data_IF_501517331389
#
_entry.id   IF_501517331389
#
_cell.length_a   1.000
_cell.length_b   1.000
_cell.length_c   1.000
_cell.angle_alpha   90.00
_cell.angle_beta   90.00
_cell.angle_gamma   90.00
#
_symmetry.space_group_name_H-M   'P 1'
#
loop_
_entity.id
_entity.type
_entity.pdbx_description
1 polymer ?
#
# COMPACT_ATOMS: atom_id res chain seq x y z
N UNK A 1 -18.18 19.86 11.53
CA UNK A 1 -19.42 18.67 11.05
C UNK A 1 -18.60 17.56 10.63
N UNK A 2 -19.94 16.69 11.07
CA UNK A 2 -19.65 15.22 10.38
C UNK A 2 -18.80 14.69 9.30
N UNK A 3 -19.63 15.69 8.37
CA UNK A 3 -19.46 15.86 7.16
C UNK A 3 -17.75 15.91 6.40
N UNK A 4 -17.59 17.34 7.18
CA UNK A 4 -16.35 18.30 6.59
C UNK A 4 -15.19 16.85 7.85
N UNK A 5 -15.65 16.31 9.47
CA UNK A 5 -14.53 15.85 9.64
C UNK A 5 -14.34 14.44 8.52
N UNK A 6 -15.05 13.36 7.80
CA UNK A 6 -15.48 12.44 7.18
C UNK A 6 -14.32 12.83 5.86
N UNK A 7 -14.47 14.04 5.42
CA UNK A 7 -14.29 14.45 3.91
C UNK A 7 -12.23 14.81 5.01
N UNK A 8 -11.84 14.88 5.89
CA UNK A 8 -10.60 15.23 6.42
C UNK A 8 -10.03 14.18 6.32
N UNK A 9 -10.41 12.66 6.96
CA UNK A 9 -9.82 11.50 7.33
C UNK A 9 -9.85 10.33 6.33
N UNK A 10 -10.40 10.84 5.13
CA UNK A 10 -11.27 9.79 3.82
C UNK A 10 -10.69 10.08 2.69
N UNK A 11 -10.82 8.92 1.95
CA UNK A 11 -10.50 9.48 0.32
C UNK A 11 -11.94 9.55 -0.32
N UNK A 12 -12.05 10.51 -0.86
CA UNK A 12 -13.41 10.95 -1.74
C UNK A 12 -13.87 9.45 -2.62
N UNK A 13 -12.90 9.35 -3.19
CA UNK A 13 -13.11 8.20 -4.60
C UNK A 13 -12.85 7.24 -3.84
N UNK A 14 -12.49 6.37 -2.98
CA UNK A 14 -12.14 5.01 -2.68
C UNK A 14 -13.08 4.92 -1.52
N UNK A 15 -13.36 5.85 -0.80
CA UNK A 15 -13.97 5.77 0.91
C UNK A 15 -13.11 5.26 1.68
N UNK A 16 -11.43 4.71 1.15
CA UNK A 16 -10.66 4.53 2.43
C UNK A 16 -10.06 5.77 3.25
N UNK A 17 -9.41 5.14 4.39
CA UNK A 17 -9.12 6.26 4.98
C UNK A 17 -7.74 7.18 4.16
N UNK A 18 -7.39 8.23 4.23
CA UNK A 18 -6.58 9.12 3.52
C UNK A 18 -5.50 9.04 4.26
N UNK A 19 -4.33 9.83 3.55
CA UNK A 19 -2.90 9.65 3.79
C UNK A 19 -3.22 10.30 5.78
N UNK A 20 -3.65 11.02 6.24
CA UNK A 20 -3.81 11.73 7.36
C UNK A 20 -4.40 11.16 8.48
N UNK A 21 -5.33 9.83 8.08
CA UNK A 21 -5.85 9.04 9.13
C UNK A 21 -5.18 8.06 9.30
N UNK A 22 -4.50 7.42 8.15
CA UNK A 22 -3.73 6.31 8.03
C UNK A 22 -2.36 7.03 9.07
N UNK A 23 -1.96 8.12 9.22
CA UNK A 23 -0.43 8.68 9.69
C UNK A 23 -1.01 8.48 11.87
N UNK A 24 -2.48 9.07 11.57
CA UNK A 24 -3.19 9.24 12.81
C UNK A 24 -3.23 7.43 13.47
N UNK A 25 -3.93 6.79 12.87
CA UNK A 25 -3.59 4.95 13.15
C UNK A 25 -2.28 4.58 13.41
N UNK A 26 -1.73 4.96 12.38
CA UNK A 26 0.32 4.22 12.63
C UNK A 26 0.06 4.67 13.92
N UNK A 27 0.00 6.24 14.21
CA UNK A 27 0.98 6.16 15.51
C UNK A 27 0.12 5.24 17.23
N UNK A 28 -1.29 5.51 16.50
CA UNK A 28 -2.05 4.63 17.79
C UNK A 28 -1.55 3.48 18.23
N UNK A 29 -1.21 2.26 16.88
CA UNK A 29 -0.90 1.27 17.18
C UNK A 29 0.15 1.34 17.53
N UNK A 30 1.46 2.35 17.57
CA UNK A 30 2.89 2.33 18.16
C UNK A 30 2.42 2.43 18.92
N UNK A 31 1.84 3.13 19.90
CA UNK A 31 1.40 3.19 21.37
C UNK A 31 0.97 1.96 21.91
N UNK A 32 -0.12 1.36 21.58
CA UNK A 32 -0.91 -0.11 21.58
C UNK A 32 0.49 -0.75 21.79
N UNK A 33 1.69 -0.94 21.13
CA UNK A 33 2.93 -1.46 21.01
C UNK A 33 4.15 -1.45 22.43
N UNK A 34 3.95 -0.45 22.65
CA UNK A 34 5.17 -0.04 23.93
C UNK A 34 5.08 -1.09 24.77
N UNK A 35 6.27 -1.48 25.12
CA UNK A 35 6.49 -2.76 26.06
C UNK A 35 6.03 -4.43 25.50
N UNK A 36 5.63 -4.37 24.30
CA UNK A 36 5.80 -5.83 23.94
C UNK A 36 6.67 -6.02 22.48
N UNK A 37 7.07 -7.62 22.17
CA UNK A 37 7.60 -7.66 20.94
C UNK A 37 7.13 -7.34 19.61
N UNK A 38 5.87 -6.80 19.85
CA UNK A 38 4.94 -6.79 18.44
C UNK A 38 5.45 -6.08 17.06
N UNK A 39 4.96 -6.16 15.99
CA UNK A 39 6.11 -5.35 14.99
C UNK A 39 5.26 -4.98 14.14
N UNK A 40 5.02 -3.99 13.86
CA UNK A 40 3.73 -3.46 12.55
C UNK A 40 4.95 -3.29 11.66
N UNK A 41 3.77 -4.77 10.51
CA UNK A 41 4.73 -4.23 9.29
C UNK A 41 3.40 -3.33 8.54
N UNK A 42 4.48 -2.75 7.11
CA UNK A 42 4.04 -1.54 6.73
C UNK A 42 4.24 -1.92 5.19
N UNK A 43 3.45 -2.26 4.70
CA UNK A 43 3.04 -2.81 3.05
C UNK A 43 2.90 -1.69 1.95
N UNK A 44 3.66 -0.95 0.91
CA UNK A 44 3.23 0.26 0.65
C UNK A 44 3.15 -0.28 -0.88
N UNK A 45 2.29 0.16 -1.43
CA UNK A 45 1.24 -0.59 -2.52
C UNK A 45 1.18 0.48 -3.81
N UNK A 46 1.68 -0.07 -5.25
CA UNK A 46 1.46 0.91 -5.98
C UNK A 46 1.16 0.58 -7.37
N UNK A 47 0.10 1.25 -8.02
CA UNK A 47 -0.18 0.54 -9.34
C UNK A 47 0.51 0.32 -10.26
N UNK A 48 1.01 -0.60 -11.12
CA UNK A 48 2.37 -0.81 -11.86
C UNK A 48 0.86 0.08 -13.25
N UNK A 49 1.72 0.66 -14.08
CA UNK A 49 1.48 1.64 -15.55
C UNK A 49 -0.06 2.39 -15.47
N UNK A 50 -0.98 2.46 -14.45
CA UNK A 50 -1.35 3.19 -14.26
C UNK A 50 -1.51 4.33 -15.21
N UNK A 51 -0.48 5.43 -15.65
CA UNK A 51 -1.06 6.01 -16.33
C UNK A 51 -1.48 5.81 -18.00
N UNK A 52 -1.05 4.26 -18.13
CA UNK A 52 -1.13 4.05 -19.53
C UNK A 52 -2.90 3.63 -19.39
N UNK A 53 -3.28 3.40 -18.00
CA UNK A 53 -4.40 2.98 -18.15
C UNK A 53 -5.42 3.84 -18.32
N UNK A 54 -5.25 5.14 -18.05
CA UNK A 54 -5.90 6.59 -18.02
C UNK A 54 -5.72 7.41 -19.37
N UNK A 55 -4.59 7.07 -19.96
CA UNK A 55 -4.00 7.42 -21.42
C UNK A 55 -4.81 6.63 -22.28
N UNK A 56 -5.27 5.19 -22.26
CA UNK A 56 -6.11 4.45 -23.20
C UNK A 56 -7.56 4.22 -22.82
N UNK A 57 -7.30 4.72 -21.56
CA UNK A 57 -9.12 4.27 -21.63
C UNK A 57 -9.55 5.85 -20.94
N UNK A 58 -8.89 6.45 -20.53
CA UNK A 58 -9.68 7.63 -19.89
C UNK A 58 -9.85 7.63 -18.29
N UNK A 59 -9.79 8.85 -17.60
CA UNK A 59 -9.68 9.39 -16.22
C UNK A 59 -10.86 8.87 -15.05
N UNK A 60 -12.20 8.76 -15.82
CA UNK A 60 -13.33 8.13 -15.73
C UNK A 60 -13.10 6.48 -15.93
N UNK A 61 -12.53 5.93 -16.65
CA UNK A 61 -11.92 4.20 -16.65
C UNK A 61 -10.85 4.20 -15.23
N UNK A 62 -9.98 5.11 -14.96
CA UNK A 62 -8.67 4.74 -14.14
C UNK A 62 -9.57 4.85 -12.86
N UNK A 63 -10.37 5.73 -12.45
CA UNK A 63 -11.27 5.99 -11.31
C UNK A 63 -11.95 4.51 -11.26
N UNK A 64 -12.42 4.13 -11.96
CA UNK A 64 -13.47 2.88 -11.64
C UNK A 64 -11.76 1.94 -11.15
N UNK A 65 -11.02 1.45 -11.94
CA UNK A 65 -10.07 0.49 -11.40
C UNK A 65 -9.61 1.02 -10.07
N UNK A 66 -9.42 2.08 -9.53
CA UNK A 66 -8.86 2.50 -8.55
C UNK A 66 -9.55 2.35 -7.17
N UNK A 67 -10.86 2.17 -7.23
CA UNK A 67 -12.57 1.49 -6.59
C UNK A 67 -12.30 0.36 -6.32
N UNK A 68 -12.43 -0.50 -7.27
CA UNK A 68 -12.27 -1.85 -7.62
C UNK A 68 -10.85 -2.49 -6.97
N UNK A 69 -9.76 -1.74 -7.21
CA UNK A 69 -8.35 -2.25 -6.63
C UNK A 69 -8.30 -2.26 -4.93
N UNK A 70 -9.17 -0.66 -4.40
CA UNK A 70 -9.51 -0.51 -3.46
C UNK A 70 -10.62 -1.83 -2.39
N UNK A 71 -11.32 -1.91 -3.31
CA UNK A 71 -12.27 -3.35 -3.03
C UNK A 71 -11.40 -4.95 -2.78
N UNK A 72 -10.93 -5.05 -3.97
CA UNK A 72 -10.12 -6.37 -3.57
C UNK A 72 -9.06 -6.17 -2.98
N UNK A 73 -8.34 -4.83 -2.22
CA UNK A 73 -7.34 -5.05 -0.80
C UNK A 73 -8.00 -4.99 0.21
N UNK A 74 -9.15 -4.02 0.66
CA UNK A 74 -9.98 -4.14 1.05
C UNK A 74 -10.68 -5.76 1.92
N UNK A 75 -10.83 -7.17 0.60
CA UNK A 75 -10.57 -8.24 0.88
C UNK A 75 -10.27 -8.93 1.04
N UNK A 76 -8.85 -8.70 0.98
CA UNK A 76 -7.55 -9.23 1.43
C UNK A 76 -7.01 -9.19 2.85
N UNK A 77 -7.28 -8.34 3.36
CA UNK A 77 -6.61 -7.15 4.77
C UNK A 77 -7.40 -8.04 5.65
N UNK A 78 -6.92 -8.56 6.80
CA UNK A 78 -7.78 -8.58 7.64
C UNK A 78 -8.38 -8.11 8.61
N UNK A 79 -9.57 -7.97 9.37
CA UNK A 79 -10.58 -6.84 9.82
C UNK A 79 -9.84 -5.82 10.61
N UNK A 80 -8.70 -6.23 11.06
CA UNK A 80 -7.89 -5.35 12.07
C UNK A 80 -6.66 -4.24 11.60
N UNK A 81 -6.48 -5.21 9.99
CA UNK A 81 -5.59 -4.26 9.30
C UNK A 81 -6.09 -2.87 8.90
N UNK A 82 -5.07 -1.95 8.90
CA UNK A 82 -5.17 -0.15 8.39
C UNK A 82 -5.10 -0.42 7.30
N UNK A 83 -6.06 0.16 6.30
CA UNK A 83 -5.75 0.26 4.75
C UNK A 83 -6.15 1.56 4.61
N UNK A 84 -5.27 2.33 3.52
CA UNK A 84 -5.70 3.56 3.41
C UNK A 84 -4.74 3.76 1.81
N UNK A 85 -6.10 4.86 1.02
CA UNK A 85 -5.31 5.54 0.03
C UNK A 85 -4.08 6.45 0.33
N UNK A 86 -2.87 5.83 -0.16
CA UNK A 86 -1.97 7.28 0.23
C UNK A 86 -1.68 8.62 -0.82
N UNK A 87 -2.46 8.04 -1.93
CA UNK A 87 -2.36 9.53 -3.58
C UNK A 87 -2.51 8.47 -4.46
N UNK A 88 -3.08 9.40 -5.67
CA UNK A 88 -3.08 8.67 -6.81
C UNK A 88 -3.27 7.17 -7.35
N UNK A 89 -2.50 6.37 -7.38
CA UNK A 89 -2.15 4.87 -7.63
C UNK A 89 -1.72 4.37 -6.79
N UNK A 90 -1.33 5.20 -5.14
CA UNK A 90 -0.79 4.07 -4.46
C UNK A 90 -1.53 4.11 -3.02
N UNK A 91 -1.08 3.22 -2.30
CA UNK A 91 -2.02 2.57 -1.23
C UNK A 91 -0.78 1.83 -0.25
N UNK A 92 -1.77 1.94 1.29
CA UNK A 92 -0.35 1.58 2.23
C UNK A 92 -1.43 0.56 3.25
N UNK A 93 -1.34 -0.49 3.32
CA UNK A 93 -1.42 -1.29 4.27
C UNK A 93 -0.34 -1.80 5.60
N UNK A 94 -1.43 -1.49 6.61
CA UNK A 94 -0.53 -1.36 7.97
C UNK A 94 -1.58 -3.18 9.07
N UNK A 95 -0.52 -4.00 8.96
CA UNK A 95 -0.77 -5.05 10.24
C UNK A 95 0.37 -5.14 10.98
N UNK A 96 -0.20 -5.77 12.12
CA UNK A 96 0.19 -5.86 13.47
C UNK A 96 0.17 -7.62 14.14
N UNK A 97 -0.09 -7.99 12.83
CA UNK A 97 -0.37 -9.51 13.81
C UNK A 97 0.71 -10.22 12.89
N UNK A 98 1.20 -10.18 12.13
CA UNK A 98 2.00 -11.13 10.93
C UNK A 98 3.41 -11.18 12.10
N UNK A 99 3.63 -12.52 12.37
CA UNK A 99 4.54 -12.79 13.29
C UNK A 99 5.59 -13.78 12.54
N UNK A 100 5.65 -14.13 10.87
CA UNK A 100 6.86 -14.53 10.81
C UNK A 100 7.04 -14.38 9.70
N UNK A 101 8.29 -13.70 8.81
CA UNK A 101 8.66 -13.77 7.65
C UNK A 101 7.56 -13.95 6.36
N UNK A 102 7.18 -15.83 6.67
CA UNK A 102 6.63 -16.28 5.68
C UNK A 102 5.21 -15.89 6.03
N UNK A 103 4.50 -15.31 7.06
CA UNK A 103 3.29 -14.67 7.24
C UNK A 103 3.00 -13.86 6.13
N UNK A 104 4.05 -13.01 5.91
CA UNK A 104 4.60 -11.57 5.39
C UNK A 104 4.43 -11.78 4.13
N UNK A 105 5.12 -12.78 3.75
CA UNK A 105 5.39 -13.16 2.30
C UNK A 105 4.11 -13.36 1.16
N UNK A 106 3.62 -14.25 2.71
CA UNK A 106 2.02 -14.70 2.09
C UNK A 106 1.16 -13.96 1.76
N UNK A 107 1.21 -12.73 2.96
CA UNK A 107 -0.01 -11.80 2.56
C UNK A 107 0.78 -11.08 1.55
N UNK A 108 1.98 -10.55 1.33
CA UNK A 108 2.46 -9.77 -0.43
C UNK A 108 2.01 -10.36 -1.46
N UNK A 109 2.19 -11.97 -1.68
CA UNK A 109 1.89 -12.84 -2.82
C UNK A 109 -0.16 -12.68 -2.83
N UNK A 110 -0.56 -13.02 -1.72
CA UNK A 110 -1.76 -12.39 -1.91
C UNK A 110 -2.74 -11.27 -2.40
N UNK A 111 -1.42 -10.22 -1.75
CA UNK A 111 -2.16 -9.11 -2.53
C UNK A 111 -1.71 -8.82 -4.29
N UNK A 112 -0.50 -9.58 -4.48
CA UNK A 112 -0.09 -9.68 -5.92
C UNK A 112 -1.38 -10.28 -6.78
N UNK A 113 -2.10 -11.47 -6.16
CA UNK A 113 -2.50 -12.33 -6.99
C UNK A 113 -4.54 -12.04 -6.35
N UNK A 114 -4.65 -11.09 -5.98
CA UNK A 114 -5.81 -10.48 -6.12
C UNK A 114 -5.81 -9.69 -7.31
N UNK A 115 -4.67 -8.56 -7.45
CA UNK A 115 -4.60 -7.99 -8.17
C UNK A 115 -4.41 -7.91 -9.35
N UNK A 116 -3.84 -9.20 -9.65
CA UNK A 116 -3.75 -9.77 -10.97
C UNK A 116 -4.63 -10.20 -11.85
N UNK A 117 -6.09 -10.74 -11.06
CA UNK A 117 -7.21 -10.89 -11.83
C UNK A 117 -7.46 -9.89 -12.57
N UNK A 118 -8.60 -10.79 -13.46
CA UNK A 118 -9.11 -9.70 -14.28
C UNK A 118 -9.59 -8.43 -13.43
N UNK A 119 -9.97 -7.40 -14.26
CA UNK A 119 -11.25 -6.23 -13.70
C UNK A 119 -11.51 -5.86 -14.84
N UNK A 120 -13.45 -5.97 -14.49
CA UNK A 120 -14.23 -5.92 -15.94
C UNK A 120 -14.05 -4.18 -15.61
N UNK A 121 -14.22 -3.42 -16.50
CA UNK A 121 -14.09 -1.79 -16.35
C UNK A 121 -15.16 -1.41 -17.95
N UNK A 122 -16.13 -1.23 -17.83
CA UNK A 122 -17.10 -1.00 -19.12
C UNK A 122 -17.15 -1.64 -19.93
N UNK A 123 -17.28 -2.84 -19.56
CA UNK A 123 -17.49 -4.52 -20.13
C UNK A 123 -16.11 -5.04 -21.01
N UNK A 124 -15.21 -4.20 -20.60
CA UNK A 124 -13.68 -4.75 -20.96
C UNK A 124 -13.18 -5.12 -19.99
N UNK A 125 -11.70 -6.44 -20.12
CA UNK A 125 -11.25 -7.14 -19.34
C UNK A 125 -10.10 -5.99 -19.42
N UNK A 126 -9.63 -5.80 -18.12
CA UNK A 126 -8.46 -4.98 -17.82
C UNK A 126 -7.75 -5.99 -16.45
N UNK A 127 -6.08 -5.91 -16.89
CA UNK A 127 -5.06 -6.60 -16.22
C UNK A 127 -4.55 -5.40 -16.02
N UNK A 128 -3.92 -5.51 -14.32
CA UNK A 128 -3.09 -4.54 -14.22
C UNK A 128 -2.33 -5.27 -12.77
N UNK A 129 -1.12 -4.82 -12.35
CA UNK A 129 -0.63 -5.59 -11.38
C UNK A 129 -0.14 -4.23 -10.67
N UNK A 130 0.30 -4.96 -9.13
CA UNK A 130 1.20 -3.46 -7.96
C UNK A 130 2.58 -4.32 -8.00
N UNK A 131 3.41 -3.00 -7.42
CA UNK A 131 4.17 -3.35 -6.60
C UNK A 131 4.49 -3.19 -5.82
N UNK A 132 5.34 -3.55 -4.73
CA UNK A 132 4.71 -3.51 -2.84
C UNK A 132 6.21 -3.61 -2.15
N UNK A 133 6.36 -2.56 -1.61
CA UNK A 133 7.40 -2.57 -0.96
C UNK A 133 7.41 -2.70 0.66
N UNK A 134 8.38 -3.21 0.82
CA UNK A 134 7.77 -3.69 2.77
C UNK A 134 8.56 -3.03 3.94
N UNK A 135 8.48 -2.54 5.05
CA UNK A 135 9.51 -2.29 6.36
C UNK A 135 8.16 -2.66 7.22
N UNK A 136 9.50 -2.86 8.31
CA UNK A 136 8.66 -3.02 9.64
C UNK A 136 9.32 -1.95 10.52
N UNK A 137 8.22 -1.55 11.49
CA UNK A 137 8.50 -1.02 12.50
C UNK A 137 8.34 -1.52 13.52
N UNK A 138 9.85 -1.56 14.74
CA UNK A 138 10.41 -0.58 14.57
C UNK A 138 12.05 -0.77 13.83
N UNK A 139 12.38 -2.00 13.13
CA UNK A 139 13.24 -2.31 12.67
C UNK A 139 13.68 -1.17 11.37
N UNK A 140 13.00 -1.21 10.99
CA UNK A 140 13.17 -0.15 9.54
C UNK A 140 12.85 1.16 9.89
N UNK A 141 12.41 1.81 10.74
CA UNK A 141 12.21 2.86 11.05
C UNK A 141 11.85 3.27 12.56
N UNK A 142 12.26 4.64 13.30
CA UNK A 142 11.64 5.05 14.98
C UNK A 142 10.65 5.77 14.48
N UNK A 143 10.06 5.84 13.68
CA UNK A 143 9.07 6.76 13.89
C UNK A 143 7.83 5.86 12.65
N UNK A 144 6.52 6.46 12.67
CA UNK A 144 5.74 6.20 11.27
C UNK A 144 6.62 7.00 10.04
N UNK A 145 6.92 7.74 10.21
CA UNK A 145 6.92 8.62 9.15
C UNK A 145 8.17 7.72 8.22
N UNK A 146 9.35 7.30 9.58
CA UNK A 146 10.75 6.66 8.54
C UNK A 146 10.10 5.17 8.28
N UNK A 147 9.05 4.55 8.77
CA UNK A 147 8.98 3.38 8.25
C UNK A 147 7.84 2.98 7.04
N UNK A 148 7.04 4.42 7.24
CA UNK A 148 6.44 4.81 5.57
C UNK A 148 7.38 4.95 4.44
N UNK A 149 8.40 6.07 4.59
CA UNK A 149 9.00 6.44 3.49
C UNK A 149 9.70 5.07 3.04
N UNK A 150 10.64 3.76 4.02
CA UNK A 150 11.26 2.98 3.86
C UNK A 150 10.43 2.04 2.95
N UNK A 151 9.04 2.04 3.21
CA UNK A 151 8.53 1.20 2.65
C UNK A 151 8.32 1.47 1.55
N UNK A 152 8.19 2.92 1.21
CA UNK A 152 8.06 3.94 -0.40
C UNK A 152 9.01 3.60 -1.19
N UNK A 153 10.22 3.55 -0.54
CA UNK A 153 11.87 3.36 -1.32
C UNK A 153 11.58 2.30 -1.64
N UNK A 154 11.76 1.03 -0.48
CA UNK A 154 11.21 -0.55 -1.18
C UNK A 154 10.80 -0.58 -2.77
N UNK A 155 9.40 -0.23 -2.45
CA UNK A 155 8.51 -0.10 -3.21
C UNK A 155 8.43 0.07 -4.98
N UNK A 156 9.34 1.43 -4.69
CA UNK A 156 10.38 2.25 -6.04
C UNK A 156 11.42 1.10 -6.95
N UNK A 157 12.07 0.72 -5.53
CA UNK A 157 13.27 0.00 -6.40
C UNK A 157 12.31 -1.42 -6.97
N UNK A 158 11.04 -2.22 -6.39
CA UNK A 158 10.71 -3.18 -7.40
C UNK A 158 10.01 -2.43 -8.46
N UNK A 159 9.74 -1.56 -8.33
CA UNK A 159 9.04 -0.82 -9.83
C UNK A 159 10.14 -0.98 -10.79
N UNK A 160 11.35 -0.52 -10.14
CA UNK A 160 12.71 -0.02 -11.25
C UNK A 160 13.19 -1.43 -11.79
N UNK A 161 12.78 -2.29 -11.25
CA UNK A 161 13.02 -3.93 -11.64
C UNK A 161 12.34 -4.52 -12.00
N UNK A 162 10.88 -4.04 -12.34
CA UNK A 162 9.99 -4.29 -13.74
C UNK A 162 8.47 -4.44 -13.26
N UNK A 163 8.84 -3.89 -11.54
CA UNK A 163 7.11 -4.39 -10.84
C UNK A 163 6.95 -5.90 -10.85
N UNK A 164 5.27 -5.69 -10.46
CA UNK A 164 4.91 -6.90 -10.58
C UNK A 164 5.27 -7.85 -9.23
N UNK A 165 5.71 -7.43 -8.46
CA UNK A 165 6.49 -8.52 -7.05
C UNK A 165 6.29 -7.02 -5.47
N UNK A 166 6.95 -7.91 -5.07
CA UNK A 166 7.32 -6.93 -4.18
C UNK A 166 9.04 -7.67 -3.47
N UNK A 167 9.28 -6.37 -2.54
CA UNK A 167 10.72 -6.27 -2.18
C UNK A 167 10.56 -5.84 -0.52
N UNK A 168 11.73 -6.69 0.48
CA UNK A 168 11.86 -5.45 1.43
C UNK A 168 12.86 -4.71 1.38
N UNK A 169 12.65 -3.53 2.15
CA UNK A 169 13.57 -2.76 2.57
C UNK A 169 14.83 -3.06 3.36
N UNK A 170 15.93 -2.72 2.68
CA UNK A 170 17.27 -3.32 3.25
C UNK A 170 18.38 -1.89 2.60
N UNK A 171 19.01 -1.30 4.11
CA UNK A 171 19.79 -0.07 3.77
C UNK A 171 20.27 -0.08 2.68
N UNK A 172 21.22 -0.98 1.94
CA UNK A 172 22.04 -1.08 0.54
C UNK A 172 21.05 -0.75 -0.47
N UNK A 173 20.12 -1.48 -0.54
CA UNK A 173 19.05 -1.05 -1.92
C UNK A 173 18.66 0.51 -1.66
N UNK A 174 18.51 0.90 -0.53
CA UNK A 174 18.15 2.46 -0.42
C UNK A 174 19.65 3.21 -0.37
N UNK A 175 20.89 3.24 -0.64
CA UNK A 175 21.66 3.57 -0.55
C UNK A 175 21.63 3.69 -2.56
N UNK A 176 21.93 2.37 -3.01
CA UNK A 176 22.17 2.25 -4.17
C UNK A 176 20.83 3.19 -5.35
N UNK A 177 19.73 2.66 -4.75
CA UNK A 177 18.67 3.55 -5.66
C UNK A 177 18.74 5.06 -5.41
N UNK A 178 19.21 5.76 -4.53
CA UNK A 178 19.41 6.89 -4.08
C UNK A 178 20.67 7.60 -5.22
N UNK A 179 21.52 6.96 -5.70
CA UNK A 179 22.61 7.32 -6.60
C UNK A 179 22.07 7.33 -8.29
N UNK A 180 21.20 6.20 -8.54
CA UNK A 180 20.64 6.28 -9.68
C UNK A 180 19.23 7.70 -9.91
N UNK A 181 18.82 7.85 -9.01
CA UNK A 181 18.38 9.41 -9.28
C UNK A 181 19.44 10.61 -9.78
#
# INVERSE_FOLDING_TARGET
>A
SQQVAHQESHDALTKLPNRSKLQTQFNRMIQALQNTDKVITVFFITLDNFKKINDAMGHHAGDKLLRMVSQRLFEVAHADDVIARWGGDEFVLLSDHLREESAVIAMAQNILDAIRHRFEIDDLGVFVSVSIGISFYPENGSTSEIALERAGTAMYRVKQDGGNQFGFYSPESSVVWTRDQ
#
